data_IF_971710703953
#
_entry.id   IF_971710703953
#
_cell.length_a   1.000
_cell.length_b   1.000
_cell.length_c   1.000
_cell.angle_alpha   90.00
_cell.angle_beta   90.00
_cell.angle_gamma   90.00
#
_symmetry.space_group_name_H-M   'P 1'
#
loop_
_entity.id
_entity.type
_entity.pdbx_description
1 polymer ?
#
# COMPACT_ATOMS: atom_id res chain seq x y z
N UNK A 1 46.07 31.81 42.70
CA UNK A 1 44.97 31.42 42.79
C UNK A 1 44.93 30.71 41.70
N UNK A 2 44.42 29.38 41.70
CA UNK A 2 44.21 28.38 40.23
C UNK A 2 42.83 29.14 39.84
N UNK A 3 43.07 29.34 38.39
CA UNK A 3 41.61 29.01 37.24
C UNK A 3 41.81 27.96 36.22
N UNK A 4 41.65 26.82 36.50
CA UNK A 4 41.65 25.37 35.45
C UNK A 4 40.68 26.03 34.94
N UNK A 5 40.22 26.41 33.61
CA UNK A 5 38.93 26.23 32.88
C UNK A 5 38.91 25.14 31.82
N UNK A 6 38.66 23.54 32.22
CA UNK A 6 38.39 22.56 31.51
C UNK A 6 36.69 23.02 31.25
N UNK A 7 36.86 23.38 29.90
CA UNK A 7 35.13 22.87 29.24
C UNK A 7 35.35 22.30 27.83
N UNK A 8 35.06 20.53 28.16
CA UNK A 8 35.00 19.87 27.05
C UNK A 8 33.60 19.89 26.45
N UNK A 9 33.68 19.63 25.25
CA UNK A 9 32.44 18.88 24.56
C UNK A 9 31.07 19.58 24.62
N UNK A 10 30.57 19.95 23.63
CA UNK A 10 29.06 19.42 22.69
C UNK A 10 28.83 20.32 21.53
N UNK A 11 29.78 19.49 20.79
CA UNK A 11 29.70 19.51 19.11
C UNK A 11 28.40 18.05 18.93
N UNK A 12 26.91 18.49 19.66
CA UNK A 12 25.65 17.77 19.38
C UNK A 12 25.11 17.74 18.45
N UNK A 13 25.73 17.75 17.13
CA UNK A 13 25.28 18.00 15.53
C UNK A 13 24.21 16.29 15.95
N UNK A 14 22.73 17.12 16.45
CA UNK A 14 21.95 16.29 16.53
C UNK A 14 21.34 15.97 14.84
N UNK A 15 22.19 14.70 14.37
CA UNK A 15 21.65 13.85 12.90
C UNK A 15 19.97 13.55 13.78
N UNK A 16 19.28 14.18 13.62
CA UNK A 16 17.61 13.78 13.32
C UNK A 16 17.96 13.04 12.08
N UNK A 17 17.59 11.59 12.39
CA UNK A 17 17.34 10.94 11.00
C UNK A 17 16.51 11.79 10.03
N UNK A 18 16.58 12.06 9.27
CA UNK A 18 15.71 12.34 8.14
C UNK A 18 14.58 11.77 8.29
N UNK A 19 13.73 11.45 8.33
CA UNK A 19 12.32 11.03 8.47
C UNK A 19 11.65 11.64 6.80
N UNK A 20 12.06 11.16 6.40
CA UNK A 20 11.48 11.23 4.60
C UNK A 20 10.26 10.88 4.33
N UNK A 21 9.05 10.90 5.28
CA UNK A 21 7.89 10.84 4.33
C UNK A 21 7.97 11.23 3.48
N UNK A 22 8.33 11.04 2.25
CA UNK A 22 8.11 11.45 0.72
C UNK A 22 6.47 11.01 0.40
N UNK A 23 5.81 12.34 0.21
CA UNK A 23 4.88 11.97 -0.45
C UNK A 23 4.46 12.65 -2.10
N UNK A 24 4.70 12.03 -2.96
CA UNK A 24 4.70 12.53 -4.49
C UNK A 24 2.78 12.10 -4.80
N UNK A 25 2.62 13.01 -5.90
CA UNK A 25 1.01 12.44 -6.43
C UNK A 25 1.34 12.29 -7.99
N UNK A 26 0.59 11.07 -8.05
CA UNK A 26 0.65 10.87 -9.41
C UNK A 26 -0.84 11.03 -9.82
N UNK A 27 -0.61 11.59 -10.76
CA UNK A 27 -1.79 11.95 -11.95
C UNK A 27 -2.18 10.95 -12.89
N UNK A 28 -3.11 10.36 -13.09
CA UNK A 28 -3.88 9.68 -14.39
C UNK A 28 -3.90 10.68 -15.58
N UNK A 29 -2.52 10.93 -16.42
CA UNK A 29 -3.16 12.06 -17.09
C UNK A 29 -4.01 11.73 -18.67
N UNK A 30 -4.32 10.41 -19.02
CA UNK A 30 -5.40 9.64 -19.02
C UNK A 30 -6.23 8.71 -18.44
N UNK A 31 -7.87 9.00 -19.03
CA UNK A 31 -8.86 8.28 -18.25
C UNK A 31 -8.78 6.73 -18.51
N UNK A 32 -7.61 5.64 -18.52
CA UNK A 32 -7.80 4.59 -19.23
C UNK A 32 -7.20 3.35 -18.38
N UNK A 33 -7.26 3.85 -17.21
CA UNK A 33 -7.16 2.50 -15.69
C UNK A 33 -7.93 3.02 -14.64
N UNK A 34 -9.12 3.43 -14.67
CA UNK A 34 -9.50 3.46 -13.48
C UNK A 34 -8.95 3.97 -11.93
N UNK A 35 -7.69 4.30 -11.68
CA UNK A 35 -7.05 5.13 -10.91
C UNK A 35 -6.93 6.66 -10.72
N UNK A 36 -7.71 7.06 -10.13
CA UNK A 36 -7.44 8.77 -9.88
C UNK A 36 -5.98 9.01 -9.24
N UNK A 37 -6.14 10.50 -8.38
CA UNK A 37 -4.63 10.62 -8.76
C UNK A 37 -4.13 10.00 -7.21
N UNK A 38 -3.62 9.45 -7.50
CA UNK A 38 -2.15 8.96 -6.44
C UNK A 38 -1.52 9.51 -5.47
N UNK A 39 -1.68 9.34 -4.49
CA UNK A 39 -0.45 9.86 -3.16
C UNK A 39 0.57 8.02 -3.00
N UNK A 40 1.06 7.86 -3.13
CA UNK A 40 2.18 7.34 -2.18
C UNK A 40 3.50 7.89 -1.47
N UNK A 41 3.11 7.06 -0.15
CA UNK A 41 4.51 7.26 1.31
C UNK A 41 5.07 5.95 1.86
N UNK A 42 6.18 6.45 1.89
CA UNK A 42 7.30 4.96 2.49
C UNK A 42 7.91 5.37 3.62
N UNK A 43 7.40 4.18 4.62
CA UNK A 43 8.46 4.44 6.04
C UNK A 43 9.10 3.63 6.15
N UNK A 44 10.48 3.64 6.49
CA UNK A 44 11.87 2.32 5.94
C UNK A 44 12.01 2.18 7.60
N UNK A 45 11.62 3.09 8.07
CA UNK A 45 11.51 2.68 10.28
C UNK A 45 10.88 1.59 10.34
N UNK A 46 9.74 2.17 10.04
CA UNK A 46 8.21 0.85 10.27
C UNK A 46 8.13 0.18 9.14
N UNK A 47 8.93 -0.35 8.33
CA UNK A 47 8.57 -0.85 6.88
C UNK A 47 7.40 -1.23 6.94
N UNK A 48 6.58 0.13 6.18
CA UNK A 48 5.44 -0.07 5.75
C UNK A 48 5.51 0.86 4.38
N UNK A 49 4.52 0.82 3.60
CA UNK A 49 4.08 1.84 2.84
C UNK A 49 2.88 2.17 2.61
N UNK A 50 2.37 3.39 2.37
CA UNK A 50 0.66 3.07 2.28
C UNK A 50 0.62 4.04 0.75
N UNK A 51 -0.64 3.83 -0.06
CA UNK A 51 -1.03 4.16 -1.05
C UNK A 51 -2.67 4.84 -1.01
N UNK A 52 -2.64 5.60 -1.62
CA UNK A 52 -3.59 6.72 -1.40
C UNK A 52 -4.31 7.16 -2.68
N UNK A 53 -5.65 6.78 -3.32
CA UNK A 53 -5.83 6.62 -4.31
C UNK A 53 -7.44 7.86 -4.60
N UNK A 54 -7.14 8.90 -4.52
CA UNK A 54 -8.56 9.85 -4.94
C UNK A 54 -9.26 9.67 -6.23
N UNK A 55 -10.25 8.84 -5.95
CA UNK A 55 -11.23 8.58 -7.42
C UNK A 55 -12.39 8.59 -6.97
N UNK A 56 -12.83 9.81 -6.01
CA UNK A 56 -14.09 9.60 -5.36
C UNK A 56 -14.69 9.00 -4.99
N UNK A 57 -15.98 8.31 -5.84
CA UNK A 57 -16.28 7.20 -5.15
C UNK A 57 -15.81 5.42 -5.12
N UNK A 58 -14.96 6.05 -5.99
CA UNK A 58 -13.87 4.78 -6.52
C UNK A 58 -12.55 4.65 -5.52
N UNK A 59 -12.40 5.67 -4.66
CA UNK A 59 -10.88 6.14 -3.59
C UNK A 59 -10.90 4.80 -2.62
N UNK A 60 -9.75 4.26 -2.41
CA UNK A 60 -9.14 3.43 -2.12
C UNK A 60 -7.90 3.75 -1.26
N UNK A 61 -7.38 3.07 -0.59
CA UNK A 61 -6.08 3.23 0.51
C UNK A 61 -5.12 1.83 0.67
N UNK A 62 -4.63 1.81 -0.22
CA UNK A 62 -3.64 0.46 0.44
C UNK A 62 -2.63 0.71 1.57
N UNK A 63 -2.19 -0.08 2.26
CA UNK A 63 -0.82 -0.34 3.51
C UNK A 63 -0.67 -1.76 2.92
N UNK A 64 1.14 -1.37 2.43
CA UNK A 64 1.92 -2.54 2.11
C UNK A 64 2.75 -2.82 3.74
N UNK A 65 2.58 -3.95 4.33
CA UNK A 65 3.18 -4.21 5.74
C UNK A 65 4.52 -5.06 5.55
N UNK A 66 5.47 -4.48 5.06
CA UNK A 66 6.85 -5.38 4.69
C UNK A 66 7.50 -6.21 5.98
N UNK A 67 7.01 -6.08 7.28
CA UNK A 67 7.42 -6.76 8.53
C UNK A 67 6.58 -7.96 8.64
N UNK A 68 5.68 -7.86 8.66
CA UNK A 68 4.54 -8.66 8.70
C UNK A 68 4.54 -9.64 7.05
N UNK A 69 4.67 -9.19 5.99
CA UNK A 69 4.27 -9.73 4.71
C UNK A 69 2.79 -9.36 4.28
N UNK A 70 2.13 -8.80 4.79
CA UNK A 70 0.66 -8.88 4.55
C UNK A 70 0.93 -7.27 3.98
N UNK A 71 -0.61 -7.24 3.28
CA UNK A 71 -0.84 -5.94 2.44
C UNK A 71 -2.46 -5.98 2.85
N UNK A 72 -3.11 -4.70 2.57
CA UNK A 72 -4.20 -4.02 3.19
C UNK A 72 -4.77 -3.17 2.12
N UNK A 73 -6.04 -3.60 1.57
CA UNK A 73 -6.71 -2.60 0.96
C UNK A 73 -8.00 -2.05 1.74
N UNK A 74 -8.24 -0.77 2.14
CA UNK A 74 -9.70 -0.19 2.20
C UNK A 74 -9.88 0.62 1.60
N UNK A 75 -11.40 0.19 1.37
CA UNK A 75 -12.36 0.41 -0.21
C UNK A 75 -13.10 1.44 0.77
N UNK A 76 -13.29 2.49 0.20
CA UNK A 76 -13.92 3.61 0.93
C UNK A 76 -15.53 3.67 0.89
N UNK A 77 -16.15 3.85 -0.23
CA UNK A 77 -17.44 3.36 -0.78
C UNK A 77 -18.42 2.01 -0.24
N UNK A 78 -17.08 1.20 0.18
CA UNK A 78 -17.70 -0.21 0.35
C UNK A 78 -17.31 -0.67 1.86
N UNK A 79 -17.35 0.71 2.83
CA UNK A 79 -16.70 0.32 4.10
C UNK A 79 -16.22 -0.95 4.44
N UNK A 80 -15.32 -1.58 3.51
CA UNK A 80 -14.87 -2.87 4.13
C UNK A 80 -12.97 -2.58 4.23
N UNK A 81 -12.08 -3.23 4.51
CA UNK A 81 -11.09 -3.94 4.51
C UNK A 81 -11.03 -5.46 3.98
N UNK A 82 -10.06 -5.32 2.97
CA UNK A 82 -9.54 -6.88 2.31
C UNK A 82 -7.87 -6.53 2.61
N UNK A 83 -7.94 -7.87 3.78
CA UNK A 83 -6.52 -8.06 3.96
C UNK A 83 -5.50 -9.55 3.37
N UNK A 84 -4.82 -9.12 2.32
CA UNK A 84 -3.81 -10.55 1.84
C UNK A 84 -2.37 -10.09 1.93
N UNK A 85 -2.49 -11.86 1.47
CA UNK A 85 -0.44 -12.03 1.97
C UNK A 85 0.28 -10.79 0.50
N UNK A 86 1.32 -10.71 0.81
CA UNK A 86 2.04 -9.80 -0.66
C UNK A 86 2.71 -11.28 -0.92
N UNK A 87 2.55 -11.11 -2.53
CA UNK A 87 3.16 -11.23 -3.60
C UNK A 87 4.70 -10.65 -3.44
N UNK A 88 5.37 -11.44 -3.10
CA UNK A 88 7.26 -10.49 -3.41
C UNK A 88 7.54 -10.45 -4.40
N UNK A 89 6.96 -11.46 -5.37
CA UNK A 89 7.72 -11.20 -6.50
C UNK A 89 7.15 -10.43 -7.64
N UNK A 90 5.85 -9.72 -7.09
CA UNK A 90 4.69 -8.54 -7.72
C UNK A 90 5.58 -7.03 -7.06
N UNK A 91 4.94 -7.51 -5.74
CA UNK A 91 5.03 -6.00 -5.19
C UNK A 91 7.00 -5.67 -4.54
N UNK A 92 6.84 -4.59 -5.21
CA UNK A 92 9.05 -4.17 -5.22
C UNK A 92 9.13 -3.96 -3.54
N UNK A 93 10.31 -4.49 -3.64
CA UNK A 93 10.90 -4.42 -1.64
C UNK A 93 10.82 -3.12 -1.57
N UNK A 94 10.74 -2.58 -0.52
CA UNK A 94 10.45 -1.38 -0.01
C UNK A 94 11.57 -0.19 -0.22
N UNK A 95 12.67 -0.96 -0.59
CA UNK A 95 13.97 -0.34 -0.95
C UNK A 95 14.00 -0.01 -2.52
N UNK A 96 13.49 -0.58 -3.16
CA UNK A 96 13.21 -0.29 -4.44
C UNK A 96 11.71 0.83 -4.78
N UNK A 97 10.99 0.39 -4.11
CA UNK A 97 9.77 1.25 -3.97
C UNK A 97 10.19 2.44 -3.66
N UNK A 98 11.20 2.77 -2.51
CA UNK A 98 11.52 3.94 -1.99
C UNK A 98 12.62 5.14 -3.05
N UNK A 99 13.38 4.27 -3.51
CA UNK A 99 14.25 4.65 -4.80
C UNK A 99 13.07 5.08 -6.04
N UNK A 100 12.36 4.08 -6.60
CA UNK A 100 11.37 5.19 -7.53
C UNK A 100 10.21 6.31 -6.98
N UNK A 101 10.23 6.36 -5.87
CA UNK A 101 9.58 7.52 -4.98
C UNK A 101 10.34 8.78 -5.23
N UNK A 102 11.57 8.43 -4.82
CA UNK A 102 12.33 9.78 -4.66
C UNK A 102 12.97 9.94 -6.13
N UNK A 103 13.07 9.41 -6.92
CA UNK A 103 13.09 9.42 -8.27
C UNK A 103 12.17 10.20 -9.16
N UNK A 104 11.16 9.63 -9.42
CA UNK A 104 9.95 10.37 -9.37
C UNK A 104 9.46 9.34 -10.43
N UNK A 105 9.95 8.56 -10.56
CA UNK A 105 10.22 7.06 -11.82
C UNK A 105 8.39 6.75 -12.03
N UNK A 106 7.21 6.99 -10.89
CA UNK A 106 6.10 6.92 -10.54
C UNK A 106 5.15 7.57 -11.41
N UNK A 107 5.65 8.89 -11.54
CA UNK A 107 4.68 10.28 -11.96
C UNK A 107 4.55 9.66 -13.59
N UNK A 108 3.69 10.30 -14.54
CA UNK A 108 3.74 10.16 -15.90
C UNK A 108 3.44 8.63 -16.23
N UNK A 109 3.92 8.10 -16.73
CA UNK A 109 3.58 6.94 -17.50
C UNK A 109 3.74 5.80 -16.79
N UNK A 110 4.37 5.91 -15.43
CA UNK A 110 5.25 4.80 -14.27
C UNK A 110 6.61 4.81 -14.95
N UNK A 111 7.14 3.78 -14.48
CA UNK A 111 8.51 3.47 -14.74
C UNK A 111 8.88 2.87 -15.74
N UNK A 112 8.21 2.62 -17.37
CA UNK A 112 8.82 2.73 -18.37
C UNK A 112 8.60 1.04 -19.04
N UNK A 113 8.16 0.49 -19.72
CA UNK A 113 8.81 -0.56 -20.29
C UNK A 113 8.26 -1.90 -20.15
N UNK A 114 6.99 -1.82 -19.06
CA UNK A 114 7.00 -3.45 -18.69
C UNK A 114 5.56 -2.80 -18.08
N UNK A 115 4.41 -4.15 -18.33
CA UNK A 115 3.20 -3.64 -17.89
C UNK A 115 2.94 -4.23 -16.61
N UNK A 116 1.95 -3.18 -16.13
CA UNK A 116 1.28 -3.67 -14.88
C UNK A 116 1.33 -5.31 -14.24
N UNK A 117 1.92 -5.56 -13.19
CA UNK A 117 1.76 -7.07 -13.13
C UNK A 117 0.12 -7.43 -12.59
N UNK A 118 -0.42 -8.53 -13.23
CA UNK A 118 -1.74 -8.68 -12.93
C UNK A 118 -1.65 -9.36 -11.80
N UNK A 119 -2.29 -9.13 -10.47
CA UNK A 119 -2.87 -10.39 -9.18
C UNK A 119 -4.65 -10.27 -9.22
N UNK A 120 -5.05 -11.46 -8.97
CA UNK A 120 -5.97 -11.55 -8.45
C UNK A 120 -6.64 -12.50 -7.21
N UNK A 121 -7.03 -12.01 -6.88
CA UNK A 121 -7.60 -12.65 -5.09
C UNK A 121 -9.02 -12.86 -5.18
N UNK A 122 -9.30 -14.06 -4.92
CA UNK A 122 -10.79 -14.49 -3.96
C UNK A 122 -10.87 -14.19 -2.72
N UNK A 123 -12.04 -13.50 -2.33
CA UNK A 123 -12.21 -12.60 -1.27
C UNK A 123 -13.12 -13.72 0.09
N UNK A 124 -12.53 -14.39 0.99
CA UNK A 124 -13.07 -15.37 1.97
C UNK A 124 -14.66 -14.71 2.31
N UNK A 125 -15.89 -15.12 2.52
CA UNK A 125 -16.68 -14.08 2.89
C UNK A 125 -16.55 -14.30 4.69
N UNK A 126 -15.97 -14.28 5.12
CA UNK A 126 -16.01 -14.57 6.75
C UNK A 126 -14.71 -13.44 6.85
N UNK A 127 -15.85 -12.85 7.91
CA UNK A 127 -14.91 -11.92 8.88
C UNK A 127 -13.93 -12.17 9.70
N UNK A 128 -13.06 -10.82 9.43
CA UNK A 128 -11.77 -11.09 10.53
C UNK A 128 -12.02 -10.58 11.95
N UNK A 129 -12.02 -11.80 12.71
CA UNK A 129 -12.53 -11.13 13.86
C UNK A 129 -10.98 -10.71 14.78
N UNK A 130 -9.91 -11.10 14.51
CA UNK A 130 -8.79 -10.48 15.46
C UNK A 130 -7.54 -9.64 14.05
N UNK A 131 -7.87 -8.42 14.29
CA UNK A 131 -6.88 -7.72 13.02
C UNK A 131 -5.32 -7.67 13.52
N UNK A 132 -4.88 -7.86 15.01
CA UNK A 132 -3.18 -7.86 15.23
C UNK A 132 -2.72 -9.00 14.64
N UNK A 133 -3.21 -10.29 14.54
CA UNK A 133 -2.34 -10.80 13.66
C UNK A 133 -1.87 -11.02 12.27
N UNK A 134 -2.31 -9.52 11.64
CA UNK A 134 -1.66 -9.03 10.36
C UNK A 134 -0.60 -7.49 10.87
N UNK A 135 -0.11 -7.15 11.71
CA UNK A 135 0.76 -6.16 12.36
C UNK A 135 -0.53 -4.98 12.94
N UNK A 136 -0.01 -4.22 13.63
CA UNK A 136 -0.04 -2.81 14.05
C UNK A 136 -0.96 -1.90 13.25
N UNK A 137 0.10 -1.85 12.14
CA UNK A 137 -0.43 -0.92 10.84
C UNK A 137 -1.84 -1.49 10.27
N UNK A 138 -1.52 -2.75 9.71
CA UNK A 138 -2.98 -3.02 9.44
C UNK A 138 -4.57 -3.12 10.70
N UNK A 139 -4.07 -3.56 11.57
CA UNK A 139 -5.19 -3.12 12.47
C UNK A 139 -5.74 -1.29 13.10
N UNK A 140 -4.60 -0.88 12.77
CA UNK A 140 -4.66 0.29 13.03
C UNK A 140 -5.77 1.42 12.06
N UNK A 141 -5.53 0.51 10.57
CA UNK A 141 -6.13 1.15 9.32
C UNK A 141 -7.54 0.54 9.49
N UNK A 142 -8.25 -0.79 9.59
CA UNK A 142 -8.94 -1.04 9.82
C UNK A 142 -9.75 -1.42 10.67
N UNK A 143 -9.32 -0.62 12.11
CA UNK A 143 -10.06 -0.50 12.85
C UNK A 143 -11.49 0.03 13.07
N UNK A 144 -12.69 -0.79 13.68
CA UNK A 144 -14.15 -0.82 13.52
C UNK A 144 -14.31 -0.60 12.14
N UNK A 145 -13.72 -1.31 11.04
CA UNK A 145 -14.41 -1.97 9.71
C UNK A 145 -14.23 -3.20 9.46
N UNK A 146 -15.32 -3.51 8.67
CA UNK A 146 -15.68 -4.65 8.47
C UNK A 146 -14.33 -5.62 7.49
N UNK A 147 -13.49 -6.48 7.91
CA UNK A 147 -12.26 -6.81 7.63
C UNK A 147 -12.72 -8.36 6.80
N UNK A 148 -12.36 -8.35 5.48
CA UNK A 148 -12.41 -9.87 5.00
C UNK A 148 -10.75 -10.31 4.79
N UNK A 149 -10.41 -11.54 4.66
CA UNK A 149 -9.04 -12.14 4.36
C UNK A 149 -9.33 -12.21 2.65
N UNK A 150 -8.25 -12.28 1.63
CA UNK A 150 -8.03 -12.40 0.44
C UNK A 150 -7.30 -13.30 0.22
N UNK A 151 -7.36 -14.66 -0.48
CA UNK A 151 -6.29 -15.55 -1.03
C UNK A 151 -6.05 -15.08 -2.87
N UNK A 152 -4.79 -15.29 -3.04
CA UNK A 152 -4.06 -15.22 -4.45
C UNK A 152 -4.55 -16.16 -5.17
N UNK A 153 -5.32 -16.01 -6.79
CA UNK A 153 -5.59 -17.24 -7.20
C UNK A 153 -5.01 -17.20 -8.81
N UNK A 154 -4.35 -18.47 -8.58
CA UNK A 154 -3.38 -18.71 -10.12
C UNK A 154 -4.57 -18.52 -11.33
N UNK A 155 -4.53 -17.84 -12.65
CA UNK A 155 -5.23 -17.51 -13.57
C UNK A 155 -6.66 -17.20 -13.33
N UNK A 156 -7.61 -16.99 -14.70
CA UNK A 156 -8.94 -16.90 -14.59
C UNK A 156 -9.51 -17.93 -14.09
N UNK A 157 -9.84 -18.23 -13.10
CA UNK A 157 -10.86 -19.16 -12.45
C UNK A 157 -12.17 -18.71 -13.07
N UNK A 158 -12.88 -19.94 -13.78
CA UNK A 158 -14.28 -19.57 -14.06
C UNK A 158 -15.32 -19.33 -13.04
N UNK A 159 -15.42 -19.44 -11.97
CA UNK A 159 -15.79 -19.55 -10.45
C UNK A 159 -15.53 -17.62 -10.11
N UNK A 160 -14.68 -17.29 -10.40
CA UNK A 160 -14.52 -15.51 -10.40
C UNK A 160 -14.96 -15.09 -11.22
N UNK A 161 -15.05 -15.59 -12.37
CA UNK A 161 -15.99 -14.55 -13.57
C UNK A 161 -16.94 -14.61 -13.29
N UNK A 162 -18.17 -15.39 -12.36
CA UNK A 162 -19.04 -14.75 -12.25
C UNK A 162 -19.41 -13.66 -10.90
N UNK A 163 -18.23 -13.63 -9.71
CA UNK A 163 -18.19 -12.68 -9.03
C UNK A 163 -18.53 -11.18 -9.48
N UNK A 164 -18.97 -10.28 -8.88
CA UNK A 164 -17.96 -9.01 -8.58
C UNK A 164 -16.92 -8.79 -8.26
N UNK A 165 -16.08 -8.00 -9.17
CA UNK A 165 -14.49 -8.00 -9.06
C UNK A 165 -14.30 -6.16 -8.98
N UNK A 166 -13.43 -5.91 -8.01
CA UNK A 166 -13.32 -4.67 -7.88
C UNK A 166 -11.83 -4.80 -8.12
N UNK A 167 -11.58 -4.00 -9.23
CA UNK A 167 -10.19 -3.50 -9.73
C UNK A 167 -9.39 -2.41 -9.25
N UNK A 168 -7.79 -2.22 -8.86
CA UNK A 168 -7.42 -1.30 -8.45
C UNK A 168 -5.87 -1.33 -9.01
N UNK A 169 -5.52 -0.10 -9.55
CA UNK A 169 -4.28 -0.17 -10.21
C UNK A 169 -3.58 1.07 -9.51
N UNK A 170 -2.28 0.04 -8.89
CA UNK A 170 -1.48 0.46 -8.04
C UNK A 170 -0.24 1.26 -8.21
N UNK A 171 -0.51 2.58 -8.35
CA UNK A 171 0.84 2.96 -8.83
C UNK A 171 1.78 2.54 -10.28
N UNK A 172 1.09 2.23 -11.51
CA UNK A 172 1.04 1.72 -12.21
C UNK A 172 2.07 0.59 -12.59
N UNK A 173 2.33 -0.61 -11.25
CA UNK A 173 3.35 -1.13 -10.99
C UNK A 173 2.52 -2.51 -11.11
N UNK A 174 0.86 -2.40 -9.86
CA UNK A 174 0.22 -3.28 -9.98
C UNK A 174 -1.31 -3.52 -10.48
N UNK A 175 -1.69 -4.26 -11.12
CA UNK A 175 -3.13 -4.59 -11.28
C UNK A 175 -3.82 -5.59 -10.77
N UNK A 176 -4.50 -4.82 -9.50
CA UNK A 176 -5.11 -5.86 -8.50
C UNK A 176 -6.37 -5.84 -8.60
N UNK A 177 -7.02 -7.21 -8.56
CA UNK A 177 -8.42 -7.69 -8.48
C UNK A 177 -9.19 -8.31 -7.58
N UNK A 178 -9.50 -7.45 -6.92
CA UNK A 178 -10.34 -8.60 -5.64
C UNK A 178 -11.97 -8.81 -5.89
N UNK A 179 -12.01 -10.38 -5.78
CA UNK A 179 -13.49 -10.89 -6.26
C UNK A 179 -14.11 -11.61 -5.39
N UNK A 180 -15.38 -11.38 -5.04
CA UNK A 180 -15.83 -12.24 -3.95
C UNK A 180 -17.69 -11.43 -4.05
N UNK A 181 -18.31 -12.29 -3.20
CA UNK A 181 -19.78 -11.87 -2.86
C UNK A 181 -19.65 -11.03 -1.89
N UNK A 182 -18.81 -10.30 -1.09
CA UNK A 182 -18.64 -9.49 -0.11
C UNK A 182 -18.98 -8.09 -0.75
N UNK A 183 -18.49 -7.97 -1.78
CA UNK A 183 -18.44 -7.04 -3.10
C UNK A 183 -20.03 -6.42 -3.83
N UNK A 184 -20.80 -7.34 -3.82
CA UNK A 184 -22.61 -7.43 -3.32
C UNK A 184 -22.76 -6.46 -3.01
N UNK A 185 -23.55 -5.49 -3.61
CA UNK A 185 -24.39 -4.96 -2.76
C UNK A 185 -25.83 -5.18 -1.89
#
# INVERSE_FOLDING_TARGET
MKFTIFFAGLLGVFLAPALADYNININDDNNNAGSGQQSVSVNNQHRVANVDNNNGWDSWNVLWDYETGFAVIRLFAKKQCIVHRMNKGAVPPIHALDALVKEKKLQGKGPGGQPPRGLMYSINPNSVNDLNKYGKSIANMCKNIPTYTAEETQGASLFLSSRKCLNANILWILQVSFCGRTLEN
#
